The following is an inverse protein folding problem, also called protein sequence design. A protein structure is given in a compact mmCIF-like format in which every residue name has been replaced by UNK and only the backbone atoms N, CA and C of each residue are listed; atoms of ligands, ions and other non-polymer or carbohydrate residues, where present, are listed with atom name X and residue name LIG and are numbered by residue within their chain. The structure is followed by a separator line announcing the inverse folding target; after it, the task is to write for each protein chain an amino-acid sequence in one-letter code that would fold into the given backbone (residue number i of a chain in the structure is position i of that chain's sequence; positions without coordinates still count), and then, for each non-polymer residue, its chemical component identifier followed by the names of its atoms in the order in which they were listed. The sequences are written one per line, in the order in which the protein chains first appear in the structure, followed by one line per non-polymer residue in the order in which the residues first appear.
data_IF_272005146776
#
_entry.id   IF_272005146776
#
_cell.length_a   1.000
_cell.length_b   1.000
_cell.length_c   1.000
_cell.angle_alpha   90.00
_cell.angle_beta   90.00
_cell.angle_gamma   90.00
#
_symmetry.space_group_name_H-M   'P 1'
#
loop_
_entity.id
_entity.type
_entity.pdbx_description
1 polymer ?
#
# COMPACT_ATOMS: atom_id res chain seq x y z
N UNK A 1 2.61 4.69 -10.85
CA UNK A 1 1.56 5.44 -10.94
C UNK A 1 0.29 4.93 -10.34
N UNK A 2 -0.71 5.46 -10.09
CA UNK A 2 -1.97 4.95 -9.50
C UNK A 2 -1.84 3.01 -9.54
N UNK A 3 -2.06 2.92 -10.81
CA UNK A 3 -2.42 1.31 -11.48
C UNK A 3 -1.44 0.71 -11.18
N UNK A 4 -0.33 0.57 -11.24
CA UNK A 4 0.63 0.27 -10.73
C UNK A 4 0.65 -0.14 -9.31
N UNK A 5 0.04 0.78 -8.66
CA UNK A 5 0.19 0.72 -7.46
C UNK A 5 -0.82 -0.18 -6.30
N UNK A 6 -1.79 0.35 -6.84
CA UNK A 6 -2.87 -0.88 -6.92
C UNK A 6 -2.69 -2.17 -6.97
N UNK A 7 -1.93 -2.82 -8.29
CA UNK A 7 -1.64 -4.10 -8.77
C UNK A 7 -0.73 -4.40 -7.58
N UNK A 8 0.54 -3.67 -7.55
CA UNK A 8 1.71 -4.34 -6.64
C UNK A 8 1.16 -4.31 -5.07
N UNK A 9 0.57 -3.53 -4.24
CA UNK A 9 -0.14 -3.93 -3.01
C UNK A 9 -0.74 -4.79 -3.00
N UNK A 10 -1.92 -5.02 -3.70
CA UNK A 10 -2.85 -6.58 -3.55
C UNK A 10 -2.18 -7.42 -4.01
N UNK A 11 -1.03 -7.42 -4.73
CA UNK A 11 -0.47 -8.94 -4.90
C UNK A 11 0.60 -8.83 -3.59
N UNK A 12 1.48 -7.84 -3.30
CA UNK A 12 1.64 -7.85 -1.80
C UNK A 12 1.17 -8.36 -0.69
N UNK A 13 -0.41 -7.87 -0.61
CA UNK A 13 -1.17 -8.90 0.22
C UNK A 13 -1.71 -9.87 -0.13
N UNK A 14 -1.42 -10.76 -0.64
CA UNK A 14 -1.76 -11.80 -1.65
C UNK A 14 -3.38 -11.72 -1.77
N UNK A 15 -3.76 -11.09 -2.52
CA UNK A 15 -5.16 -10.94 -2.84
C UNK A 15 -5.41 -11.13 -4.55
N UNK A 16 -6.24 -11.69 -4.88
CA UNK A 16 -6.88 -12.42 -6.58
C UNK A 16 -7.30 -10.54 -6.63
N UNK A 17 -7.34 -10.19 -8.10
CA UNK A 17 -8.49 -9.14 -8.86
C UNK A 17 -9.88 -9.45 -7.80
N UNK A 18 -10.53 -10.88 -7.94
CA UNK A 18 -11.62 -11.26 -7.71
C UNK A 18 -11.99 -10.74 -6.05
N UNK A 19 -10.45 -11.09 -5.12
CA UNK A 19 -10.56 -10.60 -4.01
C UNK A 19 -10.96 -9.28 -3.94
N UNK A 20 -10.05 -8.57 -4.13
CA UNK A 20 -10.55 -7.48 -3.89
C UNK A 20 -11.61 -6.32 -4.41
N UNK A 21 -12.34 -6.95 -5.75
CA UNK A 21 -13.13 -6.37 -6.05
C UNK A 21 -14.83 -7.12 -4.89
N UNK A 22 -14.95 -7.99 -3.94
CA UNK A 22 -15.81 -8.55 -3.77
C UNK A 22 -15.57 -7.58 -2.06
N UNK A 23 -14.33 -7.18 -1.73
CA UNK A 23 -14.00 -6.51 -0.50
C UNK A 23 -14.63 -5.15 -0.62
N UNK A 24 -14.52 -4.39 -2.31
CA UNK A 24 -14.91 -3.29 -2.48
C UNK A 24 -16.00 -2.82 -2.65
N UNK A 25 -16.96 -4.58 -2.46
CA UNK A 25 -18.47 -4.44 -3.47
C UNK A 25 -18.34 -3.89 -4.95
N UNK A 26 -17.61 -4.37 -5.93
CA UNK A 26 -17.60 -3.93 -7.26
C UNK A 26 -17.18 -5.08 -8.04
N UNK A 27 -17.26 -5.21 -9.32
CA UNK A 27 -16.92 -6.47 -10.31
C UNK A 27 -15.02 -6.06 -10.51
N UNK A 28 -14.70 -7.37 -10.47
CA UNK A 28 -13.46 -7.77 -11.07
C UNK A 28 -13.32 -7.25 -12.00
N UNK A 29 -14.28 -7.08 -13.00
CA UNK A 29 -13.48 -6.30 -14.23
C UNK A 29 -13.42 -4.43 -13.46
N UNK A 30 -14.05 -3.68 -13.00
CA UNK A 30 -13.82 -2.42 -12.60
C UNK A 30 -12.33 -3.01 -12.38
N UNK A 31 -11.84 -3.80 -10.93
CA UNK A 31 -10.81 -3.69 -10.57
C UNK A 31 -9.50 -3.96 -11.98
N UNK A 32 -9.45 -4.99 -12.80
CA UNK A 32 -8.31 -4.82 -13.71
C UNK A 32 -8.28 -3.62 -14.97
N UNK A 33 -9.61 -3.06 -14.79
CA UNK A 33 -9.71 -1.62 -15.40
C UNK A 33 -8.65 -0.46 -15.00
N UNK A 34 -8.78 -0.56 -13.76
CA UNK A 34 -7.89 0.17 -12.67
C UNK A 34 -6.24 0.28 -13.02
N UNK A 35 -6.21 -1.52 -12.63
CA UNK A 35 -4.72 -1.61 -13.01
C UNK A 35 -4.40 -2.37 -14.26
N UNK A 36 -4.99 -2.14 -15.63
CA UNK A 36 -4.42 -1.72 -16.76
C UNK A 36 -4.16 0.11 -17.13
N UNK A 37 -5.01 0.80 -16.49
CA UNK A 37 -4.76 2.09 -16.79
C UNK A 37 -5.82 2.59 -17.84
N UNK A 38 -7.01 1.73 -17.63
CA UNK A 38 -8.37 1.91 -18.62
C UNK A 38 -9.25 2.83 -18.07
N UNK A 39 -9.31 2.78 -16.70
CA UNK A 39 -10.03 4.20 -15.89
C UNK A 39 -9.51 3.85 -14.30
N UNK A 40 -9.92 4.79 -14.43
CA UNK A 40 -8.85 5.36 -12.80
C UNK A 40 -10.13 5.38 -11.32
N UNK A 41 -9.64 4.93 -10.70
CA UNK A 41 -10.52 4.73 -9.57
C UNK A 41 -11.74 5.99 -8.96
N UNK A 42 -12.65 6.53 -8.39
CA UNK A 42 -12.80 8.12 -8.30
C UNK A 42 -12.40 7.98 -6.61
N UNK A 43 -12.50 8.99 -6.10
CA UNK A 43 -12.01 9.71 -4.77
C UNK A 43 -12.48 8.89 -3.56
N UNK A 44 -14.12 8.40 -3.92
CA UNK A 44 -14.54 7.70 -2.91
C UNK A 44 -13.63 5.93 -2.95
N UNK A 45 -13.26 5.42 -3.88
CA UNK A 45 -12.31 4.33 -4.07
C UNK A 45 -11.37 4.20 -3.57
N UNK A 46 -10.51 5.51 -3.99
CA UNK A 46 -9.02 5.55 -3.43
C UNK A 46 -9.54 5.95 -2.31
N UNK A 47 -10.01 6.22 -1.23
CA UNK A 47 -10.20 6.28 0.38
C UNK A 47 -10.32 5.10 0.72
N UNK A 48 -11.15 4.67 -0.02
CA UNK A 48 -11.22 2.75 0.59
C UNK A 48 -10.45 1.97 0.04
N UNK A 49 -9.52 2.03 -0.34
CA UNK A 49 -8.30 1.95 -1.32
C UNK A 49 -7.40 1.91 -0.17
N UNK A 50 -7.33 2.90 0.36
CA UNK A 50 -6.11 3.29 1.46
C UNK A 50 -6.07 2.75 2.62
N UNK A 51 -7.73 2.93 2.74
CA UNK A 51 -7.69 2.51 4.03
C UNK A 51 -7.96 1.03 4.40
N UNK A 52 -8.18 -0.24 3.01
CA UNK A 52 -8.10 -1.37 3.11
C UNK A 52 -6.45 -1.74 3.14
N UNK A 53 -5.62 -1.05 2.14
CA UNK A 53 -4.53 -1.52 2.26
C UNK A 53 -3.24 -0.98 3.24
N UNK A 54 -3.91 -0.29 4.25
CA UNK A 54 -3.38 0.49 5.46
C UNK A 54 -1.79 1.64 4.83
N UNK A 55 -2.53 2.19 4.06
CA UNK A 55 -1.65 3.16 3.09
C UNK A 55 -2.23 4.76 3.39
N UNK A 56 -1.36 5.31 2.84
CA UNK A 56 -1.69 6.85 2.36
C UNK A 56 -2.68 6.98 1.29
N UNK A 57 -3.18 7.51 1.18
CA UNK A 57 -3.41 8.35 -0.41
C UNK A 57 -2.78 8.74 -0.82
N UNK A 58 -1.91 9.44 -0.47
CA UNK A 58 -0.84 10.06 -1.79
C UNK A 58 0.04 9.44 -1.98
N UNK A 59 0.55 8.07 -0.92
CA UNK A 59 1.28 6.43 -1.68
C UNK A 59 0.37 6.11 -2.50
N UNK A 60 -0.83 5.68 -2.53
CA UNK A 60 -1.31 5.26 -3.52
C UNK A 60 -1.45 5.87 -4.59
N UNK A 61 -1.63 7.44 -4.69
CA UNK A 61 -1.85 7.83 -6.18
C UNK A 61 -0.35 8.61 -6.53
N UNK A 62 0.67 8.02 -5.73
CA UNK A 62 2.35 7.98 -6.06
C UNK A 62 2.71 9.29 -5.86
N UNK A 63 1.95 10.26 -5.59
CA UNK A 63 2.38 11.67 -4.78
C UNK A 63 3.57 11.51 -4.21
N UNK A 64 3.69 10.42 -3.09
CA UNK A 64 4.63 10.45 -1.89
C UNK A 64 5.66 9.12 -2.33
N UNK A 65 6.44 9.28 -2.27
CA UNK A 65 7.83 7.90 -2.53
C UNK A 65 7.94 7.32 -0.72
N UNK A 66 7.55 7.81 0.24
CA UNK A 66 7.51 7.23 1.27
C UNK A 66 6.76 6.33 1.66
N UNK A 67 7.07 5.17 1.54
CA UNK A 67 5.94 3.98 2.45
C UNK A 67 5.71 4.80 4.34
N UNK A 68 4.72 4.57 4.16
CA UNK A 68 4.46 4.10 5.61
C UNK A 68 4.30 2.95 6.22
N UNK A 69 4.01 2.85 7.72
CA UNK A 69 3.65 1.73 8.58
C UNK A 69 2.35 2.19 9.17
N UNK A 70 1.03 1.38 9.02
CA UNK A 70 0.02 1.87 10.06
C UNK A 70 0.24 1.32 11.66
N UNK A 71 0.49 2.34 12.38
CA UNK A 71 0.67 1.40 13.72
C UNK A 71 -0.37 2.01 14.90
N UNK A 72 -1.90 2.03 14.07
CA UNK A 72 -2.85 2.61 14.69
C UNK A 72 -3.46 1.29 15.75
N UNK A 73 -3.36 1.31 17.15
CA UNK A 73 -3.71 0.22 17.77
C UNK A 73 -3.05 -0.65 18.68
N UNK A 74 -1.71 0.14 17.93
CA UNK A 74 -0.09 -0.38 19.47
C UNK A 74 -0.16 0.37 20.33
N UNK A 75 0.45 0.28 20.91
CA UNK A 75 1.37 0.62 22.12
C UNK A 75 2.38 2.11 21.95
N UNK A 76 2.74 2.95 22.45
CA UNK A 76 3.70 3.85 21.99
C UNK A 76 5.11 3.15 22.18
N UNK A 77 5.05 1.88 23.52
CA UNK A 77 6.55 0.91 23.16
C UNK A 77 6.31 0.47 21.90
N UNK A 78 5.21 -0.22 21.72
CA UNK A 78 5.79 -1.27 20.36
C UNK A 78 6.20 -0.54 18.95
N UNK A 79 5.05 1.09 18.59
CA UNK A 79 5.88 1.67 17.94
C UNK A 79 7.33 2.01 18.15
N UNK A 80 7.61 2.47 19.13
CA UNK A 80 8.98 2.54 19.41
C UNK A 80 9.94 1.09 18.73
N UNK A 81 9.53 -0.03 19.01
CA UNK A 81 10.23 -1.36 19.00
C UNK A 81 10.34 -1.07 16.83
N UNK A 82 9.06 -0.80 16.26
CA UNK A 82 9.00 -0.99 14.74
C UNK A 82 10.25 0.28 14.77
N UNK A 83 10.06 1.55 14.72
CA UNK A 83 11.03 2.66 14.56
C UNK A 83 12.20 1.68 14.48
N UNK A 84 12.77 1.41 15.59
CA UNK A 84 13.65 0.36 15.70
C UNK A 84 14.30 -0.88 15.19
N UNK A 85 13.21 -1.45 14.62
CA UNK A 85 13.89 -2.18 13.00
C UNK A 85 13.97 -1.80 11.82
N UNK A 86 13.01 -0.35 11.79
CA UNK A 86 13.18 -0.02 10.56
C UNK A 86 14.45 0.78 10.33
N UNK A 87 15.50 1.34 11.53
CA UNK A 87 16.79 1.69 11.55
C UNK A 87 17.70 1.19 11.66
N UNK A 88 17.45 -0.10 12.17
CA UNK A 88 18.20 -1.31 11.72
C UNK A 88 18.36 -2.00 10.31
N UNK A 89 17.65 -2.27 9.48
CA UNK A 89 17.37 -2.64 8.28
C UNK A 89 17.95 -1.42 7.08
N UNK A 90 17.74 0.18 7.48
CA UNK A 90 18.90 1.02 7.03
C UNK A 90 20.59 1.03 7.59
N UNK A 91 20.39 0.61 8.51
CA UNK A 91 22.05 0.23 8.82
C UNK A 91 22.43 -1.03 7.93
N UNK A 92 21.14 -1.77 8.05
CA UNK A 92 21.88 -3.00 7.07
C UNK A 92 22.32 -2.39 5.61
N UNK A 93 21.20 -2.03 4.73
CA UNK A 93 21.47 -1.30 3.80
C UNK A 93 22.45 -0.46 3.16
N UNK A 94 22.54 0.23 4.09
CA UNK A 94 24.18 1.12 4.39
C UNK A 94 25.09 0.34 3.99
N UNK A 95 25.57 -0.50 5.04
CA UNK A 95 26.39 -1.27 5.10
C UNK A 95 27.14 -2.74 3.91
N UNK A 96 25.67 -2.82 3.67
CA UNK A 96 25.86 -3.41 2.21
C UNK A 96 26.38 -3.06 0.57
N UNK A 97 25.78 -0.84 0.78
CA UNK A 97 26.06 0.04 -0.27
C UNK A 97 27.79 -0.23 -0.07
N UNK A 98 28.41 0.32 0.87
CA UNK A 98 29.54 0.80 0.87
C UNK A 98 30.72 -0.52 1.13
N UNK A 99 29.91 -1.84 0.33
CA UNK A 99 31.39 -2.69 0.63
C UNK A 99 31.29 -2.40 -1.41
#
# INVERSE_FOLDING_TARGET
MVADRIKAIREQKGLTQADLAKQLGITRSSVNAWEQGISVPSTQYIVELAGLFKVSTDYLLGIDTTATVNVSGLFEDDVHVVQQLVDHLRQLRERCIDL
#
